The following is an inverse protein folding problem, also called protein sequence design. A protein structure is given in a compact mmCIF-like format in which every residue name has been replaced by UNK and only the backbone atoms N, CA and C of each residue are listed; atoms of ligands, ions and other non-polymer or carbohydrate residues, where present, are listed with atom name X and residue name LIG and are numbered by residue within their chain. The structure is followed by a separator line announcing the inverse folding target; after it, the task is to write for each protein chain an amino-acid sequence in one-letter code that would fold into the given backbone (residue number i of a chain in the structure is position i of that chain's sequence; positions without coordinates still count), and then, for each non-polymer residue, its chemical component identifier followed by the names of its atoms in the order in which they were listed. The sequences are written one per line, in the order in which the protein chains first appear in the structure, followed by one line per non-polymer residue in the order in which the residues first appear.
data_IF_733713225562
#
_entry.id   IF_733713225562
#
_cell.length_a   1.000
_cell.length_b   1.000
_cell.length_c   1.000
_cell.angle_alpha   90.00
_cell.angle_beta   90.00
_cell.angle_gamma   90.00
#
_symmetry.space_group_name_H-M   'P 1'
#
loop_
_entity.id
_entity.type
_entity.pdbx_description
1 polymer ?
#
# COMPACT_ATOMS: atom_id res chain seq x y z
N UNK A 1 -62.49 41.38 31.65
CA UNK A 1 -61.71 40.04 31.60
C UNK A 1 -61.82 39.80 30.72
N UNK A 2 -60.17 39.08 30.34
CA UNK A 2 -59.30 38.98 28.91
C UNK A 2 -59.69 37.54 28.56
N UNK A 3 -60.21 37.76 27.19
CA UNK A 3 -59.90 35.87 26.26
C UNK A 3 -59.03 36.04 25.16
N UNK A 4 -57.91 35.45 26.07
CA UNK A 4 -56.54 35.92 25.11
C UNK A 4 -56.61 35.20 23.47
N UNK A 5 -56.58 35.99 22.73
CA UNK A 5 -56.47 35.14 21.09
C UNK A 5 -55.18 34.25 21.02
N UNK A 6 -55.62 33.15 21.24
CA UNK A 6 -54.52 31.81 20.66
C UNK A 6 -54.18 32.29 19.17
N UNK A 7 -53.13 32.58 18.51
CA UNK A 7 -52.39 32.45 17.39
C UNK A 7 -52.39 31.31 17.75
N UNK A 8 -53.57 30.32 16.67
CA UNK A 8 -52.42 29.10 16.10
C UNK A 8 -51.49 29.48 15.19
N UNK A 9 -50.19 29.20 16.18
CA UNK A 9 -48.71 28.69 15.30
C UNK A 9 -49.05 27.90 14.60
N UNK A 10 -48.63 28.40 13.21
CA UNK A 10 -48.15 27.39 12.17
C UNK A 10 -46.79 26.39 12.23
N UNK A 11 -46.85 25.27 13.00
CA UNK A 11 -46.00 24.39 13.02
C UNK A 11 -45.69 24.53 11.58
N UNK A 12 -44.46 24.46 10.87
CA UNK A 12 -43.70 24.54 10.11
C UNK A 12 -42.96 23.51 9.92
N UNK A 13 -42.87 22.12 9.47
CA UNK A 13 -42.52 20.97 9.34
C UNK A 13 -41.41 21.25 8.54
N UNK A 14 -40.01 21.39 8.39
CA UNK A 14 -38.68 21.15 8.19
C UNK A 14 -38.57 19.75 7.46
N UNK A 15 -39.02 19.29 6.51
CA UNK A 15 -38.49 18.15 6.13
C UNK A 15 -37.14 18.17 5.72
N UNK A 16 -36.05 17.34 6.62
CA UNK A 16 -35.28 17.16 6.84
C UNK A 16 -34.53 16.02 5.83
N UNK A 17 -35.39 15.16 5.22
CA UNK A 17 -35.00 14.31 4.28
C UNK A 17 -35.19 14.81 2.82
N UNK A 18 -33.22 14.99 2.55
CA UNK A 18 -32.78 15.09 1.47
C UNK A 18 -32.93 15.00 0.41
N UNK A 19 -33.71 15.55 -0.75
CA UNK A 19 -34.48 15.37 -1.90
C UNK A 19 -33.02 14.22 -2.53
N UNK A 20 -33.57 13.05 -3.32
CA UNK A 20 -32.84 12.11 -4.07
C UNK A 20 -32.08 12.62 -5.50
N UNK A 21 -32.75 14.01 -5.83
CA UNK A 21 -31.85 14.90 -6.66
C UNK A 21 -30.79 15.54 -6.43
N UNK A 22 -30.82 15.55 -4.87
CA UNK A 22 -29.19 16.35 -4.33
C UNK A 22 -27.93 15.10 -4.13
N UNK A 23 -28.65 13.84 -4.10
CA UNK A 23 -27.92 12.93 -3.81
C UNK A 23 -26.75 12.80 -5.31
N UNK A 24 -26.17 13.82 -5.29
CA UNK A 24 -25.08 14.14 -6.80
C UNK A 24 -23.58 13.39 -5.58
N UNK A 25 -23.57 12.06 -6.55
CA UNK A 25 -21.89 11.58 -5.81
C UNK A 25 -21.42 12.18 -6.77
N UNK A 26 -19.79 12.37 -6.03
CA UNK A 26 -18.44 12.96 -6.51
C UNK A 26 -18.22 14.77 -6.08
N UNK A 27 -17.30 15.09 -6.61
CA UNK A 27 -17.05 16.18 -6.36
C UNK A 27 -17.01 17.54 -7.35
N UNK A 28 -17.87 18.64 -7.09
CA UNK A 28 -18.04 19.84 -8.01
C UNK A 28 -17.54 20.65 -8.34
N UNK A 29 -16.75 20.06 -9.31
CA UNK A 29 -15.79 20.50 -10.38
C UNK A 29 -15.69 22.27 -10.00
N UNK A 30 -16.76 23.02 -10.05
CA UNK A 30 -16.95 24.32 -10.34
C UNK A 30 -16.39 25.21 -8.85
N UNK A 31 -16.53 24.13 -7.68
CA UNK A 31 -16.34 24.22 -6.43
C UNK A 31 -14.82 23.55 -6.08
N UNK A 32 -14.33 23.00 -6.74
CA UNK A 32 -13.07 22.49 -6.37
C UNK A 32 -11.51 23.77 -7.28
N UNK A 33 -10.65 23.69 -6.31
CA UNK A 33 -9.46 24.05 -6.54
C UNK A 33 -8.56 23.65 -6.93
N UNK A 34 -7.48 23.95 -7.89
CA UNK A 34 -6.37 23.20 -8.18
C UNK A 34 -5.42 22.39 -6.89
N UNK A 35 -4.82 23.10 -5.94
CA UNK A 35 -4.49 22.79 -5.16
C UNK A 35 -5.12 21.59 -4.41
N UNK A 36 -6.72 21.56 -4.47
CA UNK A 36 -8.00 20.52 -3.67
C UNK A 36 -7.82 19.00 -4.19
N UNK A 37 -7.87 19.33 -5.87
CA UNK A 37 -7.96 18.43 -7.28
C UNK A 37 -6.14 17.70 -6.53
N UNK A 38 -5.22 18.05 -6.62
CA UNK A 38 -4.09 17.81 -6.81
C UNK A 38 -3.57 16.94 -5.58
N UNK A 39 -4.09 17.25 -4.33
CA UNK A 39 -4.12 17.16 -3.30
C UNK A 39 -4.84 15.38 -3.21
N UNK A 40 -5.61 15.25 -3.46
CA UNK A 40 -6.91 14.24 -3.65
C UNK A 40 -6.09 13.07 -4.38
N UNK A 41 -5.62 13.54 -5.96
CA UNK A 41 -4.97 12.95 -7.11
C UNK A 41 -3.66 11.85 -5.71
N UNK A 42 -2.45 12.89 -5.19
CA UNK A 42 -1.53 12.60 -4.38
C UNK A 42 -2.03 11.34 -3.02
N UNK A 43 -3.29 11.66 -2.64
CA UNK A 43 -3.79 10.64 -2.12
C UNK A 43 -4.11 9.25 -2.55
N UNK A 44 -4.79 9.65 -3.14
CA UNK A 44 -5.22 8.42 -3.81
C UNK A 44 -4.12 7.22 -4.28
N UNK A 45 -2.85 8.49 -5.28
CA UNK A 45 -1.71 7.29 -5.76
C UNK A 45 -0.77 6.86 -4.48
N UNK A 46 -0.85 7.67 -3.77
CA UNK A 46 -0.22 7.62 -2.35
C UNK A 46 -0.51 5.93 -2.16
N UNK A 47 -2.06 5.77 -1.43
CA UNK A 47 -2.82 4.88 -0.82
C UNK A 47 -2.36 3.68 -1.86
N UNK A 48 -2.67 3.91 -3.29
CA UNK A 48 -2.35 2.83 -4.20
C UNK A 48 -1.06 2.03 -3.97
N UNK A 49 -0.33 3.18 -4.15
CA UNK A 49 1.59 2.52 -3.79
C UNK A 49 1.56 2.02 -2.66
N UNK A 50 0.95 1.95 -1.85
CA UNK A 50 1.19 1.83 -0.12
C UNK A 50 0.25 -0.10 -0.22
N UNK A 51 -0.88 0.26 -0.72
CA UNK A 51 -1.72 -0.71 -0.85
C UNK A 51 -0.39 -2.42 -1.57
N UNK A 52 -0.53 -1.68 -2.70
CA UNK A 52 0.85 -2.28 -3.82
C UNK A 52 1.95 -2.79 -3.04
N UNK A 53 2.89 -1.94 -2.33
CA UNK A 53 3.59 -2.49 -1.48
C UNK A 53 3.30 -3.54 -0.32
N UNK A 54 2.63 -3.17 0.49
CA UNK A 54 1.88 -4.13 1.10
C UNK A 54 1.52 -5.72 0.99
N UNK A 55 0.68 -5.26 -0.05
CA UNK A 55 0.96 -7.07 -1.10
C UNK A 55 1.76 -7.53 -1.52
N UNK A 56 2.89 -6.79 -1.75
CA UNK A 56 4.51 -7.43 -2.57
C UNK A 56 4.72 -8.06 -0.73
N UNK A 57 5.28 -7.08 -0.02
CA UNK A 57 5.54 -7.67 1.64
C UNK A 57 4.90 -9.04 1.85
N UNK A 58 3.79 -8.85 1.90
CA UNK A 58 3.14 -9.99 2.23
C UNK A 58 3.36 -11.20 1.18
N UNK A 59 3.69 -11.29 0.07
CA UNK A 59 3.47 -12.54 -0.60
C UNK A 59 5.27 -12.62 0.08
N UNK A 60 5.90 -11.68 -0.27
CA UNK A 60 7.20 -12.30 0.20
C UNK A 60 7.80 -13.36 1.26
N UNK A 61 6.97 -12.39 2.53
CA UNK A 61 7.17 -13.18 3.84
C UNK A 61 6.46 -14.20 3.99
N UNK A 62 5.27 -15.00 2.72
CA UNK A 62 4.55 -15.93 2.74
C UNK A 62 5.70 -16.60 2.19
N UNK A 63 6.58 -16.44 0.96
CA UNK A 63 7.57 -17.24 0.34
C UNK A 63 8.43 -17.53 1.54
N UNK A 64 9.32 -16.81 2.01
CA UNK A 64 10.14 -16.66 3.37
C UNK A 64 9.50 -17.95 4.03
N UNK A 65 8.52 -17.92 4.75
CA UNK A 65 7.62 -19.25 5.79
C UNK A 65 8.18 -20.65 4.72
N UNK A 66 7.64 -20.60 3.64
CA UNK A 66 7.36 -21.83 2.60
C UNK A 66 8.56 -22.58 2.47
N UNK A 67 9.83 -21.54 2.42
CA UNK A 67 11.32 -21.88 2.52
C UNK A 67 11.60 -22.18 3.11
N UNK A 68 11.40 -22.13 4.94
CA UNK A 68 11.75 -22.20 5.98
C UNK A 68 11.24 -23.46 6.29
N UNK A 69 9.70 -23.70 6.07
CA UNK A 69 9.61 -25.08 6.47
C UNK A 69 9.89 -26.02 5.60
N UNK A 70 9.89 -25.79 4.24
CA UNK A 70 10.56 -26.97 2.80
C UNK A 70 12.17 -27.47 3.80
N UNK A 71 13.02 -26.64 4.52
CA UNK A 71 14.29 -26.62 4.52
C UNK A 71 14.06 -27.59 6.25
N UNK A 72 13.33 -26.62 7.28
CA UNK A 72 13.70 -27.13 8.55
C UNK A 72 12.42 -27.41 9.10
N UNK A 73 11.29 -27.85 8.31
CA UNK A 73 10.04 -28.68 8.82
C UNK A 73 8.94 -27.79 9.88
N UNK A 74 9.76 -26.15 9.87
CA UNK A 74 8.59 -25.59 10.94
C UNK A 74 8.17 -24.11 10.00
N UNK A 75 7.44 -23.90 10.59
CA UNK A 75 6.99 -22.41 10.02
C UNK A 75 6.86 -21.13 11.16
N UNK A 76 7.99 -20.15 10.67
CA UNK A 76 8.48 -19.24 11.45
C UNK A 76 7.13 -18.44 11.57
N UNK A 77 6.79 -17.38 12.28
CA UNK A 77 6.10 -16.00 12.06
C UNK A 77 6.62 -15.10 11.96
N UNK A 78 5.73 -14.44 11.32
CA UNK A 78 6.24 -12.88 10.31
C UNK A 78 7.00 -12.32 11.47
N UNK A 79 6.65 -11.78 12.80
CA UNK A 79 7.12 -11.42 13.71
C UNK A 79 9.20 -12.04 14.07
N UNK A 80 9.20 -13.25 13.98
CA UNK A 80 10.20 -13.90 14.43
C UNK A 80 11.08 -13.64 13.00
N UNK A 81 10.41 -13.92 11.77
CA UNK A 81 11.44 -13.29 10.44
C UNK A 81 12.19 -11.88 10.82
N UNK A 82 11.02 -11.06 11.19
CA UNK A 82 11.59 -9.75 11.23
C UNK A 82 12.87 -9.59 12.27
N UNK A 83 12.74 -10.24 13.98
CA UNK A 83 13.32 -10.29 14.64
C UNK A 83 14.54 -10.80 14.33
N UNK A 84 14.78 -12.18 13.06
CA UNK A 84 15.93 -13.02 12.66
C UNK A 84 16.86 -12.12 11.61
N UNK A 85 15.96 -10.68 11.05
CA UNK A 85 16.29 -10.09 10.04
C UNK A 85 17.63 -9.16 10.59
N UNK A 86 17.12 -8.87 11.87
CA UNK A 86 18.03 -7.58 12.61
C UNK A 86 18.91 -8.97 14.00
N UNK A 87 18.76 -10.05 13.89
CA UNK A 87 19.43 -10.39 14.65
C UNK A 87 21.18 -9.82 14.81
N UNK A 88 21.61 -9.81 16.01
CA UNK A 88 22.93 -8.80 16.30
C UNK A 88 24.38 -9.83 15.57
N UNK A 89 24.14 -10.81 15.01
CA UNK A 89 25.72 -11.40 14.42
C UNK A 89 25.39 -10.67 12.88
N UNK A 90 24.12 -10.49 12.25
CA UNK A 90 24.73 -9.04 11.13
C UNK A 90 24.93 -7.73 11.39
N UNK A 91 26.09 -7.24 10.31
CA UNK A 91 25.77 -5.86 10.60
C UNK A 91 24.46 -5.23 10.32
N UNK A 92 24.38 -3.59 11.02
CA UNK A 92 22.85 -2.72 10.22
C UNK A 92 23.06 -2.64 9.16
N UNK A 93 24.14 -3.00 8.18
CA UNK A 93 23.91 -2.37 6.36
C UNK A 93 23.07 -3.78 6.23
N UNK A 94 23.64 -4.83 6.81
CA UNK A 94 22.99 -6.42 6.06
C UNK A 94 21.78 -6.10 6.62
N UNK A 95 20.96 -6.16 7.93
CA UNK A 95 19.80 -5.44 8.23
C UNK A 95 19.13 -4.29 7.26
N UNK A 96 19.30 -3.60 7.19
CA UNK A 96 18.81 -2.94 5.84
C UNK A 96 18.44 -3.38 4.65
N UNK A 97 19.32 -3.56 4.29
CA UNK A 97 19.72 -4.92 2.77
C UNK A 97 18.01 -5.62 2.59
N UNK A 98 18.40 -6.90 3.74
CA UNK A 98 17.28 -7.62 4.00
C UNK A 98 16.26 -7.23 4.20
N UNK A 99 15.97 -5.93 4.36
CA UNK A 99 14.71 -4.97 5.50
C UNK A 99 13.94 -4.83 3.96
N UNK A 100 14.79 -4.20 3.27
CA UNK A 100 14.52 -3.65 1.90
C UNK A 100 13.93 -4.29 0.42
N UNK A 101 14.95 -5.70 0.79
CA UNK A 101 14.55 -6.96 0.18
C UNK A 101 13.31 -7.48 0.31
N UNK A 102 12.80 -7.78 1.70
CA UNK A 102 11.55 -8.40 2.15
C UNK A 102 10.72 -7.63 1.55
N UNK A 103 10.86 -6.20 1.75
CA UNK A 103 9.51 -4.88 1.26
C UNK A 103 9.56 -4.98 -0.23
N UNK A 104 10.36 -6.02 -1.13
CA UNK A 104 10.18 -5.40 -2.77
C UNK A 104 10.75 -4.48 -2.91
N UNK A 105 11.32 -3.16 -2.02
CA UNK A 105 11.84 -1.49 -1.97
C UNK A 105 13.39 -1.95 -2.86
N UNK A 106 14.11 -3.04 -2.88
CA UNK A 106 15.61 -2.80 -3.37
C UNK A 106 15.20 -3.37 -4.96
N UNK A 107 15.65 -2.80 -5.92
CA UNK A 107 15.61 -3.34 -7.43
C UNK A 107 16.57 -4.95 -7.07
N UNK A 108 15.87 -5.94 -7.29
CA UNK A 108 16.11 -7.43 -7.39
C UNK A 108 15.48 -8.20 -8.14
N UNK A 109 15.65 -9.63 -8.31
CA UNK A 109 14.84 -10.21 -9.07
C UNK A 109 14.01 -9.62 -10.64
N UNK A 110 12.74 -10.06 -10.28
CA UNK A 110 12.27 -9.10 -11.52
C UNK A 110 12.97 -7.44 -12.07
N UNK A 111 12.95 -6.89 -10.75
CA UNK A 111 13.73 -5.90 -11.20
C UNK A 111 14.88 -5.65 -12.38
N UNK A 112 15.45 -6.70 -12.15
CA UNK A 112 16.83 -6.94 -13.10
C UNK A 112 16.42 -7.48 -14.22
N UNK A 113 15.30 -7.92 -14.44
CA UNK A 113 14.74 -8.69 -15.35
C UNK A 113 13.98 -8.01 -16.56
N UNK A 114 13.31 -6.75 -16.40
CA UNK A 114 12.82 -5.82 -16.92
C UNK A 114 13.36 -5.13 -18.03
N UNK A 115 13.04 -5.01 -19.30
CA UNK A 115 13.14 -4.72 -20.70
C UNK A 115 13.98 -3.06 -20.76
N UNK A 116 13.38 -2.72 -19.74
CA UNK A 116 14.29 -1.31 -19.93
C UNK A 116 15.68 -1.38 -19.03
N UNK A 117 15.83 -2.58 -18.72
CA UNK A 117 17.61 -2.88 -18.34
C UNK A 117 18.72 -3.15 -19.13
N UNK A 118 20.04 -2.78 -19.13
CA UNK A 118 20.43 -3.13 -20.37
C UNK A 118 21.02 -4.68 -20.60
N UNK A 119 20.91 -5.18 -21.68
CA UNK A 119 20.93 -6.46 -21.79
C UNK A 119 22.09 -7.35 -21.65
N UNK A 120 23.37 -6.51 -21.13
CA UNK A 120 24.22 -7.05 -20.28
C UNK A 120 24.30 -7.45 -19.09
N UNK A 121 23.18 -7.17 -18.10
CA UNK A 121 22.74 -7.34 -17.28
C UNK A 121 21.64 -8.38 -16.86
N UNK A 122 21.45 -8.82 -17.86
CA UNK A 122 19.84 -10.09 -18.04
C UNK A 122 20.81 -11.56 -18.78
N UNK A 123 21.97 -11.14 -19.08
CA UNK A 123 22.76 -12.66 -19.03
C UNK A 123 23.66 -12.75 -17.81
N UNK A 124 23.87 -13.91 -16.97
CA UNK A 124 24.43 -14.30 -16.10
C UNK A 124 26.09 -14.63 -16.88
N UNK A 125 27.11 -14.01 -16.66
CA UNK A 125 28.43 -14.05 -17.24
C UNK A 125 28.63 -15.62 -17.43
N UNK A 126 28.37 -16.01 -18.47
CA UNK A 126 28.86 -18.07 -19.16
C UNK A 126 30.44 -17.61 -18.65
N UNK A 127 30.09 -18.47 -17.18
CA UNK A 127 31.33 -18.97 -16.77
C UNK A 127 31.52 -20.14 -17.59
N UNK A 128 32.59 -19.94 -18.38
CA UNK A 128 32.98 -20.90 -19.66
C UNK A 128 34.02 -21.69 -18.71
N UNK A 129 33.22 -22.77 -18.29
CA UNK A 129 33.61 -24.50 -17.63
C UNK A 129 34.94 -24.41 -18.90
N UNK A 130 36.33 -23.89 -18.86
CA UNK A 130 37.31 -24.68 -19.57
C UNK A 130 37.56 -26.01 -18.95
N UNK A 131 37.20 -27.18 -19.65
CA UNK A 131 37.85 -28.24 -19.56
C UNK A 131 39.21 -28.53 -19.14
N UNK A 132 39.30 -29.06 -18.28
CA UNK A 132 40.93 -29.37 -18.55
C UNK A 132 40.90 -31.37 -18.46
#
# INVERSE_FOLDING_TARGET
MEKAALRKERVNYVNLQQHPALQISGAKLSKTTQGLAYRIIKHQQTNKANAMTRSRTEANLDKIKLSVEDRFGYTPTTEAIWTSIHHKDFECKIHDFLWMVTQDAYWTGMHWLCDSMKPELHTPPMIILQPG
#
